data_IF_845693813050
#
_entry.id   IF_845693813050
#
_cell.length_a   1.000
_cell.length_b   1.000
_cell.length_c   1.000
_cell.angle_alpha   90.00
_cell.angle_beta   90.00
_cell.angle_gamma   90.00
#
_symmetry.space_group_name_H-M   'P 1'
#
loop_
_entity.id
_entity.type
_entity.pdbx_description
1 polymer ?
#
# COMPACT_ATOMS: atom_id res chain seq x y z
N UNK A 1 8.57 -15.06 -11.24
CA UNK A 1 7.15 -15.04 -10.86
C UNK A 1 6.40 -15.40 -11.08
N UNK A 2 5.10 -16.06 -11.10
CA UNK A 2 4.22 -16.57 -11.85
C UNK A 2 3.05 -15.17 -11.81
N UNK A 3 2.28 -15.77 -12.95
CA UNK A 3 1.58 -14.27 -13.08
C UNK A 3 0.48 -13.74 -12.18
N UNK A 4 0.56 -12.69 -11.10
CA UNK A 4 -0.54 -12.45 -10.71
C UNK A 4 -1.71 -12.31 -10.94
N UNK A 5 -2.86 -12.76 -10.45
CA UNK A 5 -4.15 -13.01 -10.55
C UNK A 5 -4.85 -11.74 -10.30
N UNK A 6 -4.50 -11.46 -8.22
CA UNK A 6 -5.29 -10.39 -7.71
C UNK A 6 -4.50 -9.78 -7.03
N UNK A 7 -4.68 -8.67 -6.69
CA UNK A 7 -3.92 -8.27 -5.47
C UNK A 7 -5.71 -6.46 -5.16
N UNK A 8 -5.68 -7.10 -3.54
CA UNK A 8 -6.85 -6.34 -3.19
C UNK A 8 -6.81 -6.33 -2.00
N UNK A 9 -7.17 -4.94 -1.03
CA UNK A 9 -7.27 -5.03 0.05
C UNK A 9 -8.54 -5.79 0.87
N UNK A 10 -7.91 -6.65 2.16
CA UNK A 10 -8.90 -7.35 3.03
C UNK A 10 -8.97 -6.56 3.99
N UNK A 11 -9.90 -6.12 4.04
CA UNK A 11 -10.71 -5.47 5.11
C UNK A 11 -11.03 -6.08 6.67
N UNK A 12 -10.51 -7.28 6.42
CA UNK A 12 -11.53 -8.48 8.00
C UNK A 12 -9.88 -8.33 8.12
N UNK A 13 -9.00 -8.55 8.00
CA UNK A 13 -7.19 -8.80 8.25
C UNK A 13 -5.97 -7.47 8.14
N UNK A 14 -7.20 -6.54 7.81
CA UNK A 14 -5.89 -4.98 7.67
C UNK A 14 -5.12 -5.67 6.64
N UNK A 15 -5.13 -6.43 5.48
CA UNK A 15 -4.11 -6.82 4.41
C UNK A 15 -3.71 -6.51 3.29
N UNK A 16 -2.79 -6.19 2.45
CA UNK A 16 -3.30 -6.44 1.08
C UNK A 16 -2.54 -7.32 0.29
N UNK A 17 -3.93 -8.26 -0.08
CA UNK A 17 -3.25 -10.25 -0.62
C UNK A 17 -2.88 -9.87 -2.34
N UNK A 18 -2.04 -10.45 -2.49
CA UNK A 18 -1.10 -10.39 -3.86
C UNK A 18 -1.54 -12.26 -4.29
N UNK A 19 -2.30 -12.64 -5.27
CA UNK A 19 -2.65 -13.99 -5.43
C UNK A 19 -1.69 -13.92 -6.34
N UNK A 20 -1.05 -15.40 -6.42
CA UNK A 20 -0.39 -15.75 -7.59
C UNK A 20 -1.17 -16.84 -8.66
N UNK A 21 -0.80 -17.34 -10.07
CA UNK A 21 -1.68 -18.60 -10.67
C UNK A 21 -1.07 -19.43 -10.08
N UNK A 22 -0.06 -19.47 -9.23
CA UNK A 22 0.32 -20.79 -8.84
C UNK A 22 -0.65 -21.56 -7.52
N UNK A 23 -0.95 -20.72 -6.58
CA UNK A 23 -1.91 -20.85 -5.85
C UNK A 23 -1.06 -20.13 -4.83
N UNK A 24 -0.13 -19.39 -4.40
CA UNK A 24 0.87 -18.66 -4.17
C UNK A 24 0.51 -17.17 -3.69
N UNK A 25 -0.07 -16.92 -2.37
CA UNK A 25 -0.15 -15.88 -1.73
C UNK A 25 0.75 -15.20 -0.95
N UNK A 26 1.31 -13.93 -1.01
CA UNK A 26 1.27 -12.56 -0.18
C UNK A 26 0.58 -11.95 0.83
N UNK A 27 0.58 -11.78 1.75
CA UNK A 27 -0.36 -10.61 2.80
C UNK A 27 0.74 -10.06 3.32
N UNK A 28 0.23 -8.51 3.08
CA UNK A 28 1.27 -7.19 3.36
C UNK A 28 0.24 -6.68 4.28
N UNK A 29 0.74 -6.90 5.67
CA UNK A 29 0.70 -6.25 7.25
C UNK A 29 0.58 -4.97 6.67
N UNK A 30 -0.63 -4.40 6.65
CA UNK A 30 -1.01 -2.79 6.34
C UNK A 30 -0.46 -1.66 7.50
N UNK A 31 -1.10 -2.65 8.76
CA UNK A 31 -0.54 -1.42 10.13
C UNK A 31 0.74 -1.73 10.60
N UNK A 32 1.29 -2.78 10.28
CA UNK A 32 3.26 -3.41 10.63
C UNK A 32 3.83 -1.76 9.26
N UNK A 33 3.56 -1.93 8.43
CA UNK A 33 3.91 -1.12 7.25
C UNK A 33 3.71 0.21 7.41
N UNK A 34 2.74 0.80 7.71
CA UNK A 34 2.00 2.50 8.16
C UNK A 34 2.56 2.52 9.60
N UNK A 35 3.02 2.42 10.37
CA UNK A 35 3.47 2.33 11.69
C UNK A 35 4.73 2.60 11.55
N UNK A 36 5.82 2.00 10.53
CA UNK A 36 7.05 1.93 10.01
C UNK A 36 7.26 3.56 9.48
N UNK A 37 6.11 3.86 8.50
CA UNK A 37 6.46 4.71 7.70
C UNK A 37 5.76 5.54 7.74
N UNK A 38 5.11 6.06 8.64
CA UNK A 38 3.95 7.16 8.64
C UNK A 38 3.86 8.11 10.26
N UNK A 39 4.47 9.39 10.20
CA UNK A 39 4.77 9.93 11.57
C UNK A 39 3.42 10.79 11.79
N UNK A 40 2.50 10.86 11.04
CA UNK A 40 1.17 11.77 11.12
C UNK A 40 -0.55 11.43 10.64
N UNK A 41 -1.08 12.00 10.66
CA UNK A 41 -2.37 11.42 10.56
C UNK A 41 -2.45 11.85 9.01
N UNK A 42 -2.17 13.16 8.46
CA UNK A 42 -2.25 13.17 7.06
C UNK A 42 -1.02 12.13 5.95
N UNK A 43 -0.24 11.97 6.57
CA UNK A 43 0.48 10.35 6.11
C UNK A 43 -0.50 9.62 5.73
N UNK A 44 -0.77 9.09 7.10
CA UNK A 44 -1.68 8.07 6.92
C UNK A 44 -2.72 7.96 5.80
N UNK A 45 -3.81 9.01 6.13
CA UNK A 45 -4.66 9.49 4.88
C UNK A 45 -4.35 8.96 3.56
N UNK A 46 -2.99 9.44 3.22
CA UNK A 46 -2.54 9.09 2.11
C UNK A 46 -2.42 7.57 1.71
N UNK A 47 -1.11 6.94 2.33
CA UNK A 47 -1.67 5.58 2.89
C UNK A 47 -3.20 5.04 2.62
N UNK A 48 -3.69 5.09 3.76
CA UNK A 48 -5.42 4.81 3.33
C UNK A 48 -5.71 4.93 2.10
N UNK A 49 -6.08 6.19 1.67
CA UNK A 49 -6.43 5.97 0.25
C UNK A 49 -5.76 5.58 -0.61
N UNK A 50 -4.59 5.45 -0.80
CA UNK A 50 -3.72 4.71 -1.44
C UNK A 50 -3.76 2.76 -1.69
N UNK A 51 -4.06 2.38 -0.84
CA UNK A 51 -4.21 0.94 0.02
C UNK A 51 -5.53 0.63 -0.68
N UNK A 52 -6.68 1.80 -0.86
CA UNK A 52 -8.18 1.37 -0.89
C UNK A 52 -8.39 1.25 -2.47
N UNK A 53 -7.67 2.46 -2.98
CA UNK A 53 -7.96 2.86 -4.60
C UNK A 53 -6.84 2.12 -4.94
N UNK A 54 -6.18 1.58 -5.00
CA UNK A 54 -4.69 1.29 -5.68
C UNK A 54 -3.99 -0.09 -4.52
N UNK A 55 -4.15 -0.88 -4.39
CA UNK A 55 -3.31 -1.96 -3.38
C UNK A 55 -2.12 -2.38 -4.35
N UNK A 56 -2.71 -2.53 -5.92
CA UNK A 56 -0.99 -3.35 -6.45
C UNK A 56 0.16 -2.13 -6.21
N UNK A 57 -0.48 -0.20 -6.57
CA UNK A 57 0.56 0.65 -6.48
C UNK A 57 0.97 0.69 -4.76
N UNK A 58 -0.07 0.05 -3.70
CA UNK A 58 0.84 0.09 -2.52
C UNK A 58 1.84 -0.48 -2.40
N UNK A 59 1.44 -2.36 -3.05
CA UNK A 59 2.51 -3.42 -2.94
C UNK A 59 3.45 -2.82 -3.87
N UNK A 60 3.53 -2.49 -4.93
CA UNK A 60 4.63 -2.56 -5.73
C UNK A 60 5.79 -1.13 -4.97
N UNK A 61 5.12 -0.36 -3.89
CA UNK A 61 5.60 0.68 -3.16
C UNK A 61 6.51 -0.09 -2.40
N UNK A 62 5.71 -0.81 -1.56
CA UNK A 62 6.28 -1.62 -0.26
C UNK A 62 7.73 -2.62 -0.73
N UNK A 63 7.96 -3.23 -1.83
CA UNK A 63 8.71 -3.83 -2.41
C UNK A 63 10.00 -3.42 -3.22
N UNK A 64 9.53 -2.32 -3.82
CA UNK A 64 10.70 -1.03 -4.50
C UNK A 64 11.17 -0.53 -3.28
N UNK A 65 10.77 -0.37 -1.59
CA UNK A 65 11.49 0.62 -0.41
C UNK A 65 11.32 1.81 -0.91
N UNK A 66 9.83 2.42 -1.73
CA UNK A 66 9.90 3.37 -2.25
C UNK A 66 8.55 4.33 -1.26
N UNK A 67 8.27 3.37 -0.31
CA UNK A 67 6.78 3.77 0.03
C UNK A 67 7.21 4.89 0.98
N UNK A 68 8.57 5.22 1.78
CA UNK A 68 8.58 6.82 2.47
C UNK A 68 8.83 7.26 2.18
N UNK A 69 9.01 7.03 0.65
CA UNK A 69 9.34 8.42 -0.70
C UNK A 69 8.04 9.04 -0.71
N UNK A 70 7.46 8.20 -0.96
CA UNK A 70 5.60 8.19 -1.35
C UNK A 70 5.31 9.22 0.24
N UNK A 71 5.22 8.43 0.85
CA UNK A 71 4.81 9.47 2.14
C UNK A 71 5.32 10.89 2.59
N UNK A 72 7.07 10.76 2.21
CA UNK A 72 7.16 11.76 2.60
C UNK A 72 7.16 13.37 1.19
N UNK A 73 7.03 12.59 0.10
CA UNK A 73 6.81 13.34 -1.11
C UNK A 73 5.12 13.59 -1.15
N UNK A 74 4.62 14.81 -0.63
CA UNK A 74 3.55 15.44 -0.43
C UNK A 74 3.88 15.43 -1.56
N UNK A 75 2.16 14.91 -2.29
CA UNK A 75 2.09 15.01 -3.88
C UNK A 75 1.65 16.39 -3.58
N UNK A 76 0.86 17.09 -5.55
CA UNK A 76 0.66 18.08 -4.98
C UNK A 76 -0.96 18.29 -4.87
N UNK A 77 -1.42 17.80 -4.28
CA UNK A 77 -2.92 17.81 -3.84
C UNK A 77 -3.15 18.62 -2.86
N UNK A 78 -1.79 19.28 -2.09
CA UNK A 78 -1.97 20.88 -1.48
C UNK A 78 -1.80 21.86 -1.86
N UNK A 79 -2.15 21.60 -3.31
CA UNK A 79 -1.86 23.14 -4.06
C UNK A 79 -3.36 23.60 -4.72
N UNK A 80 -4.55 22.87 -4.25
CA UNK A 80 -5.93 22.70 -4.63
C UNK A 80 -6.67 23.21 -3.29
N UNK A 81 -6.24 24.40 -2.54
CA UNK A 81 -7.02 25.15 -2.04
C UNK A 81 -7.26 27.07 -2.48
#
# INVERSE_FOLDING_TARGET
MDRLISCEFNMDNACVELKFADGSMIAIDTIAVENEVADNMYQRSELDWLIYNKPLEYAQLVFGGDLERFVQGVSEHQLMD
#
